data_IF_678763307657
#
_entry.id   IF_678763307657
#
_cell.length_a   1.000
_cell.length_b   1.000
_cell.length_c   1.000
_cell.angle_alpha   90.00
_cell.angle_beta   90.00
_cell.angle_gamma   90.00
#
_symmetry.space_group_name_H-M   'P 1'
#
loop_
_entity.id
_entity.type
_entity.pdbx_description
1 polymer ?
#
# COMPACT_ATOMS: atom_id res chain seq x y z
N UNK A 1 6.34 -13.55 -16.65
CA UNK A 1 5.80 -13.92 -15.36
C UNK A 1 6.52 -12.88 -14.01
N UNK A 2 5.30 -12.67 -13.25
CA UNK A 2 5.85 -11.94 -12.38
C UNK A 2 6.89 -11.86 -11.43
N UNK A 3 7.64 -11.98 -10.77
CA UNK A 3 8.16 -12.48 -9.69
C UNK A 3 7.67 -11.83 -8.53
N UNK A 4 8.18 -12.77 -7.28
CA UNK A 4 7.30 -12.29 -6.32
C UNK A 4 8.68 -12.49 -5.11
N UNK A 5 8.46 -11.66 -3.87
CA UNK A 5 9.57 -11.70 -3.21
C UNK A 5 9.14 -11.78 -1.69
N UNK A 6 9.62 -13.08 -1.21
CA UNK A 6 9.29 -13.27 0.61
C UNK A 6 10.25 -11.66 1.43
N UNK A 7 9.24 -11.28 2.56
CA UNK A 7 9.75 -10.55 3.31
C UNK A 7 9.44 -11.13 4.68
N UNK A 8 10.26 -11.18 5.51
CA UNK A 8 10.01 -12.10 6.92
C UNK A 8 9.25 -10.96 7.56
N UNK A 9 9.51 -9.87 7.66
CA UNK A 9 8.48 -8.83 8.54
C UNK A 9 9.07 -7.49 7.97
N UNK A 10 7.94 -6.39 8.43
CA UNK A 10 7.77 -5.14 8.05
C UNK A 10 8.64 -4.20 8.02
N UNK A 11 9.83 -4.93 8.81
CA UNK A 11 11.15 -4.27 8.55
C UNK A 11 11.54 -4.32 7.19
N UNK A 12 11.73 -5.64 7.01
CA UNK A 12 12.63 -6.20 5.69
C UNK A 12 11.78 -5.75 4.54
N UNK A 13 11.09 -5.27 4.61
CA UNK A 13 9.66 -4.45 3.53
C UNK A 13 10.32 -3.19 3.37
N UNK A 14 9.74 -2.63 4.86
CA UNK A 14 10.63 -0.91 5.07
C UNK A 14 12.23 -0.31 4.28
N UNK A 15 12.73 -1.68 4.66
CA UNK A 15 14.52 -1.48 4.02
C UNK A 15 14.48 -1.80 2.63
N UNK A 16 13.61 -2.52 1.91
CA UNK A 16 13.51 -3.00 0.10
C UNK A 16 12.98 -1.34 -0.36
N UNK A 17 12.07 -0.66 0.38
CA UNK A 17 11.35 0.16 -0.32
C UNK A 17 12.35 1.52 -0.03
N UNK A 18 13.19 1.28 1.21
CA UNK A 18 14.06 2.99 1.34
C UNK A 18 14.87 2.74 0.13
N UNK A 19 15.64 1.59 -0.15
CA UNK A 19 16.78 0.93 -1.47
C UNK A 19 15.85 1.33 -3.02
N UNK A 20 14.67 0.91 -2.99
CA UNK A 20 14.04 0.97 -4.39
C UNK A 20 13.37 1.58 -4.62
N UNK A 21 12.52 2.24 -3.85
CA UNK A 21 11.56 2.72 -4.23
C UNK A 21 11.26 4.37 -5.46
N UNK A 22 12.02 4.46 -5.49
CA UNK A 22 12.32 5.56 -6.45
C UNK A 22 13.34 5.26 -8.13
N UNK A 23 13.39 3.76 -8.18
CA UNK A 23 14.00 3.23 -9.36
C UNK A 23 13.30 2.25 -9.40
N UNK A 24 12.07 1.32 -8.69
CA UNK A 24 10.91 -0.16 -8.46
C UNK A 24 9.79 1.16 -9.44
N UNK A 25 9.02 -0.17 -9.95
CA UNK A 25 7.69 0.95 -10.07
C UNK A 25 6.73 -0.05 -9.51
N UNK A 26 7.23 -1.63 -9.28
CA UNK A 26 6.24 -2.47 -8.77
C UNK A 26 6.43 -3.57 -7.78
N UNK A 27 6.51 -4.19 -7.08
CA UNK A 27 6.94 -5.55 -6.58
C UNK A 27 5.48 -6.40 -6.79
N UNK A 28 5.86 -7.93 -6.78
CA UNK A 28 5.05 -8.63 -5.91
C UNK A 28 5.85 -9.18 -4.53
N UNK A 29 4.58 -8.97 -3.85
CA UNK A 29 4.93 -9.67 -2.58
C UNK A 29 4.17 -10.93 -2.16
N UNK A 30 5.26 -12.06 -1.84
CA UNK A 30 4.58 -13.73 -1.03
C UNK A 30 4.09 -13.03 0.20
N UNK A 31 2.82 -13.33 0.49
CA UNK A 31 2.04 -12.78 2.06
C UNK A 31 1.78 -14.27 2.55
N UNK A 32 2.56 -15.08 3.92
CA UNK A 32 1.74 -15.99 4.19
C UNK A 32 0.24 -15.79 4.64
N UNK A 33 -0.67 -17.08 4.57
CA UNK A 33 -1.94 -16.92 4.35
C UNK A 33 -2.21 -17.36 6.03
N UNK A 34 -3.24 -17.14 6.40
CA UNK A 34 -3.50 -16.86 7.61
C UNK A 34 -3.44 -18.72 8.58
N UNK A 35 -3.06 -18.46 9.29
CA UNK A 35 -2.75 -20.08 9.77
C UNK A 35 -1.75 -21.47 9.28
N UNK A 36 -1.18 -20.60 7.94
CA UNK A 36 -0.50 -21.47 7.26
C UNK A 36 0.69 -22.16 8.15
N UNK A 37 1.33 -21.27 9.23
CA UNK A 37 2.68 -21.96 9.69
C UNK A 37 3.72 -21.43 9.20
N UNK A 38 3.55 -20.02 8.38
CA UNK A 38 4.86 -19.47 8.03
C UNK A 38 4.89 -17.99 7.96
N UNK A 39 5.91 -17.45 8.73
CA UNK A 39 6.09 -15.65 8.97
C UNK A 39 6.19 -15.03 7.61
N UNK A 40 5.76 -14.03 7.76
CA UNK A 40 6.36 -12.97 6.82
C UNK A 40 5.90 -11.90 6.97
N UNK A 41 5.86 -10.40 6.31
CA UNK A 41 5.48 -9.90 6.77
C UNK A 41 3.61 -9.53 5.81
N UNK A 42 2.73 -9.10 7.04
CA UNK A 42 1.11 -8.94 6.75
C UNK A 42 0.59 -8.04 5.91
N UNK A 43 -0.34 -8.40 5.18
CA UNK A 43 -1.16 -7.30 4.13
C UNK A 43 -1.19 -6.07 5.05
N UNK A 44 -1.08 -5.89 6.46
CA UNK A 44 -1.75 -4.52 6.74
C UNK A 44 -0.62 -3.99 6.97
N UNK A 45 0.40 -4.70 7.32
CA UNK A 45 1.95 -4.01 7.70
C UNK A 45 2.82 -3.58 6.53
N UNK A 46 2.06 -4.74 5.15
CA UNK A 46 2.80 -4.20 3.99
C UNK A 46 2.10 -2.79 3.01
N UNK A 47 1.10 -2.85 3.77
CA UNK A 47 -0.18 -1.34 2.68
C UNK A 47 0.70 -0.29 3.96
N UNK A 48 0.46 -0.51 5.19
CA UNK A 48 1.74 0.42 5.46
C UNK A 48 2.29 1.63 5.30
N UNK A 49 3.65 0.37 5.22
CA UNK A 49 4.75 1.16 4.94
C UNK A 49 4.70 1.07 3.23
N UNK A 50 4.25 0.62 2.52
CA UNK A 50 3.56 1.43 0.72
C UNK A 50 3.45 2.45 1.06
N UNK A 51 2.63 3.21 2.12
CA UNK A 51 1.71 4.19 2.06
C UNK A 51 2.84 5.49 2.53
N UNK A 52 3.47 5.11 2.77
CA UNK A 52 4.74 5.65 3.89
C UNK A 52 5.64 6.26 2.44
N UNK A 53 5.82 5.65 1.65
CA UNK A 53 6.78 5.88 0.27
C UNK A 53 5.86 6.30 -0.70
N UNK A 54 4.37 6.46 -1.05
CA UNK A 54 3.66 6.90 -2.06
C UNK A 54 3.51 5.48 -2.90
N UNK A 55 3.56 4.46 -2.53
CA UNK A 55 3.13 3.14 -3.31
C UNK A 55 1.53 3.10 -2.83
N UNK A 56 0.97 1.99 -3.48
CA UNK A 56 -0.07 1.98 -3.08
C UNK A 56 -0.89 0.23 -3.46
N UNK A 57 -1.37 -0.26 -2.92
CA UNK A 57 -1.29 -2.09 -2.99
C UNK A 57 -2.62 -2.10 -4.63
N UNK A 58 -2.41 -3.06 -5.02
CA UNK A 58 -2.82 -3.59 -6.38
C UNK A 58 -3.61 -4.94 -6.62
N UNK A 59 -3.14 -5.37 -7.64
CA UNK A 59 -3.91 -6.90 -7.60
C UNK A 59 -3.23 -7.61 -6.27
N UNK A 60 -3.89 -8.90 -6.49
CA UNK A 60 -4.02 -10.20 -5.37
C UNK A 60 -4.01 -11.18 -6.47
N UNK A 61 -3.52 -11.88 -6.06
CA UNK A 61 -2.98 -13.62 -6.71
C UNK A 61 -2.83 -14.75 -5.99
N UNK A 62 -3.38 -16.06 -6.20
CA UNK A 62 -2.91 -17.34 -5.37
C UNK A 62 -1.89 -17.22 -5.78
N UNK A 63 -1.27 -18.27 -4.65
CA UNK A 63 0.14 -18.68 -5.26
C UNK A 63 -0.07 -19.90 -4.58
N UNK A 64 0.07 -20.58 -3.77
CA UNK A 64 -0.09 -22.22 -3.33
C UNK A 64 -0.75 -21.79 -1.86
N UNK A 65 -0.79 -23.45 -1.51
CA UNK A 65 -1.02 -23.26 0.11
C UNK A 65 -0.80 -22.39 1.19
N UNK A 66 -0.04 -22.27 1.15
CA UNK A 66 1.21 -20.98 2.00
C UNK A 66 0.94 -19.66 2.26
N UNK A 67 0.71 -19.15 0.78
CA UNK A 67 1.37 -18.09 0.31
C UNK A 67 -0.01 -17.37 -0.44
N UNK A 68 -0.15 -16.44 -0.63
CA UNK A 68 -0.48 -15.53 -1.95
C UNK A 68 0.28 -14.31 -2.10
N UNK A 69 -0.39 -13.74 -3.32
CA UNK A 69 0.89 -12.78 -3.77
C UNK A 69 -0.36 -11.47 -3.90
N UNK A 70 0.66 -10.17 -3.17
CA UNK A 70 -0.09 -9.15 -3.33
C UNK A 70 0.91 -7.75 -4.05
N UNK A 71 0.74 -7.33 -4.92
CA UNK A 71 1.28 -6.24 -6.00
C UNK A 71 1.04 -5.06 -4.96
N UNK A 72 1.90 -4.10 -4.98
CA UNK A 72 2.26 -2.95 -4.51
C UNK A 72 2.96 -2.14 -5.61
N UNK A 73 2.47 -1.16 -5.95
CA UNK A 73 3.13 -0.19 -6.96
C UNK A 73 3.28 1.15 -6.58
N UNK A 74 4.21 1.90 -7.47
CA UNK A 74 3.80 3.72 -7.33
C UNK A 74 2.56 3.54 -8.00
N UNK A 75 2.20 5.14 -6.82
CA UNK A 75 0.34 5.82 -6.88
C UNK A 75 0.95 6.48 -8.51
N UNK A 76 -0.35 6.09 -9.12
CA UNK A 76 -0.66 6.81 -10.31
C UNK A 76 -1.18 7.84 -10.21
N UNK A 77 -0.78 8.80 -11.55
CA UNK A 77 -1.68 10.03 -11.05
C UNK A 77 -3.06 10.51 -10.79
N UNK A 78 -3.55 9.48 -11.84
CA UNK A 78 -5.13 9.68 -11.71
C UNK A 78 -6.13 8.12 -10.63
N UNK A 79 -5.05 8.16 -9.96
CA UNK A 79 -4.83 6.94 -8.47
C UNK A 79 -6.30 7.39 -7.74
N UNK A 80 -7.10 6.89 -7.50
CA UNK A 80 -8.25 7.13 -6.65
C UNK A 80 -8.25 6.53 -5.06
N UNK A 81 -8.50 7.74 -4.19
CA UNK A 81 -7.90 7.88 -2.78
C UNK A 81 -9.10 7.16 -2.12
N UNK A 82 -9.21 6.18 -1.42
CA UNK A 82 -10.13 5.89 -0.02
C UNK A 82 -10.32 6.49 0.70
N UNK A 83 -11.59 6.66 2.02
CA UNK A 83 -11.61 7.37 3.10
C UNK A 83 -10.04 6.04 4.04
N UNK A 84 -10.51 5.01 3.97
CA UNK A 84 -9.52 4.23 4.63
C UNK A 84 -8.17 4.12 4.85
N UNK A 85 -7.48 4.34 3.29
CA UNK A 85 -6.16 4.89 3.36
C UNK A 85 -5.53 5.98 3.37
N UNK A 86 -6.58 7.29 3.31
CA UNK A 86 -6.34 8.89 3.38
C UNK A 86 -6.35 8.99 5.36
N UNK A 87 -7.36 7.54 5.98
CA UNK A 87 -7.01 7.60 7.61
C UNK A 87 -5.90 7.41 8.06
N UNK A 88 -5.07 6.32 7.15
CA UNK A 88 -3.96 5.21 7.52
C UNK A 88 -2.68 6.32 7.27
N UNK A 89 -2.65 7.38 5.98
CA UNK A 89 -1.87 8.24 6.15
C UNK A 89 -2.22 9.32 6.95
N UNK A 90 -3.30 9.93 7.77
CA UNK A 90 -3.25 10.64 8.89
C UNK A 90 -2.48 10.21 9.69
N UNK A 91 -2.49 8.76 10.21
CA UNK A 91 -1.96 8.40 11.51
C UNK A 91 -0.53 8.01 11.36
N UNK A 92 0.12 7.88 10.09
CA UNK A 92 1.20 7.51 9.74
C UNK A 92 2.07 9.25 9.99
N UNK A 93 1.30 10.14 9.18
CA UNK A 93 1.99 11.55 9.66
C UNK A 93 1.87 12.16 11.11
N UNK A 94 1.18 11.34 11.97
CA UNK A 94 0.71 11.83 13.31
C UNK A 94 2.36 10.83 13.91
N UNK A 95 2.26 9.62 13.55
CA UNK A 95 3.41 8.96 14.10
C UNK A 95 4.56 9.54 13.47
N UNK A 96 5.21 10.28 12.66
CA UNK A 96 5.91 10.44 12.38
C UNK A 96 6.94 8.83 10.78
N UNK A 97 5.89 8.32 10.71
CA UNK A 97 6.44 7.65 9.81
C UNK A 97 6.55 7.85 7.93
N UNK A 98 5.63 8.49 8.06
CA UNK A 98 5.58 9.25 6.34
C UNK A 98 6.84 9.21 6.25
N UNK A 99 7.41 9.68 4.72
CA UNK A 99 9.05 9.60 4.03
C UNK A 99 7.82 10.41 3.04
N UNK A 100 9.28 11.27 2.44
CA UNK A 100 9.21 12.55 1.97
C UNK A 100 8.31 12.12 0.00
N UNK A 101 8.49 10.84 -0.03
CA UNK A 101 7.97 10.08 -1.48
C UNK A 101 6.72 10.34 -0.72
N UNK A 102 6.09 9.70 0.32
CA UNK A 102 4.81 9.80 0.62
C UNK A 102 3.93 10.80 0.79
N UNK A 103 4.39 11.67 1.30
CA UNK A 103 4.11 13.28 1.84
C UNK A 103 4.29 14.01 0.14
N UNK A 104 4.48 13.67 -0.69
CA UNK A 104 4.26 14.41 -2.35
C UNK A 104 3.28 13.54 -2.72
N UNK A 105 2.85 12.81 -2.47
CA UNK A 105 2.13 12.33 -2.97
C UNK A 105 0.56 12.60 -2.02
N UNK A 106 0.83 12.84 -1.22
CA UNK A 106 -0.43 13.77 0.23
C UNK A 106 -0.81 15.14 -0.91
N UNK A 107 0.27 15.78 -0.65
CA UNK A 107 0.25 17.17 -1.57
C UNK A 107 -0.67 17.19 -2.67
N UNK A 108 0.11 16.08 -3.70
CA UNK A 108 -0.99 15.95 -4.84
C UNK A 108 -2.09 15.79 -4.90
N UNK A 109 -2.43 14.96 -3.98
CA UNK A 109 -3.79 14.65 -4.05
C UNK A 109 -4.45 15.47 -3.80
N UNK A 110 -4.20 16.81 -2.47
CA UNK A 110 -4.56 17.49 -2.28
C UNK A 110 -4.86 18.77 -2.97
N UNK A 111 -3.69 18.77 -4.13
CA UNK A 111 -4.00 19.82 -5.09
C UNK A 111 -4.93 19.90 -6.38
N UNK A 112 -4.78 18.61 -6.53
CA UNK A 112 -5.67 18.01 -7.45
C UNK A 112 -7.54 17.67 -7.43
N UNK A 113 -7.98 17.59 -5.75
CA UNK A 113 -8.84 17.42 -5.21
C UNK A 113 -9.51 16.42 -4.99
N UNK A 114 -8.34 14.99 -5.32
CA UNK A 114 -8.40 13.76 -5.08
C UNK A 114 -8.61 13.24 -3.44
N UNK A 115 -7.99 14.19 -2.22
CA UNK A 115 -7.63 14.20 -1.11
C UNK A 115 -9.39 14.32 -0.65
N UNK A 116 -9.49 15.74 -1.27
CA UNK A 116 -11.15 15.35 -0.48
C UNK A 116 -12.70 14.52 -1.09
N UNK A 117 -11.95 14.13 -2.65
CA UNK A 117 -12.66 13.51 -2.98
C UNK A 117 -13.04 12.29 -2.33
N UNK A 118 -11.42 11.78 -1.98
CA UNK A 118 -11.79 10.51 -1.43
C UNK A 118 -12.70 10.40 -0.29
N UNK A 119 -12.78 11.63 0.60
CA UNK A 119 -13.31 11.38 2.02
C UNK A 119 -14.82 11.33 1.66
N UNK A 120 -15.35 11.90 0.54
CA UNK A 120 -17.04 11.51 0.36
C UNK A 120 -16.85 10.05 -0.75
N UNK A 121 -16.31 10.10 -1.64
CA UNK A 121 -16.25 9.43 -2.55
C UNK A 121 -16.40 7.58 -1.61
N UNK A 122 -15.23 7.77 -0.91
CA UNK A 122 -15.66 6.41 0.24
C UNK A 122 -17.06 6.45 0.13
N UNK A 123 -17.54 7.36 1.15
CA UNK A 123 -18.90 7.08 1.62
C UNK A 123 -20.09 6.76 0.70
N UNK A 124 -19.56 7.46 -0.54
CA UNK A 124 -20.91 6.97 -1.91
C UNK A 124 -20.75 6.04 -2.53
N UNK A 125 -19.05 5.36 -2.33
CA UNK A 125 -18.94 3.56 -2.60
C UNK A 125 -19.57 2.72 -2.19
N UNK A 126 -19.83 2.85 -0.74
CA UNK A 126 -20.28 1.82 0.09
C UNK A 126 -21.90 1.93 0.06
N UNK A 127 -22.22 3.03 -0.54
CA UNK A 127 -23.90 3.30 -0.07
C UNK A 127 -24.12 2.41 -2.15
N UNK A 128 -23.57 2.70 -3.04
CA UNK A 128 -24.05 2.36 -4.04
C UNK A 128 -23.43 1.15 -4.58
N UNK A 129 -22.34 0.46 -4.05
CA UNK A 129 -21.91 -0.44 -3.97
C UNK A 129 -23.41 -1.53 -3.72
N UNK A 130 -24.57 -1.10 -4.03
CA UNK A 130 -25.78 -1.63 -3.69
C UNK A 130 -26.16 -2.05 -5.71
#
# INVERSE_FOLDING_TARGET
>A
MAESQLFEGKIEWLRWLEAHHSSAQSLWLKIAKKNSGVTSVTYAEALDVALCFGWIDGQKRPFDERFFLQRFSIRGKASIWSKINREKILALIRSGEMRAAGLAEVERAKANGRWEAAYEGSKNMQVPAD
#
